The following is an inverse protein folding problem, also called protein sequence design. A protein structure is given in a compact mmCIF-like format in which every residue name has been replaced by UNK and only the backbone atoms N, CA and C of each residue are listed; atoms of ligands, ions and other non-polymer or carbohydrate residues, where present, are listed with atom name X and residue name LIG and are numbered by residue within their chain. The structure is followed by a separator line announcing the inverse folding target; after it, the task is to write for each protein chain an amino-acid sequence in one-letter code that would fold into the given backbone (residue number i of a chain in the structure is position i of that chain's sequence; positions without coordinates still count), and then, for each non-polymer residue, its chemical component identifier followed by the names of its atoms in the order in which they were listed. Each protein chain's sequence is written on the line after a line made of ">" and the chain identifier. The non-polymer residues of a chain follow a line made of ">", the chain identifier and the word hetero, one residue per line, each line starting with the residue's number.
data_IF_683719560781
#
_entry.id   IF_683719560781
#
_cell.length_a   1.000
_cell.length_b   1.000
_cell.length_c   1.000
_cell.angle_alpha   90.00
_cell.angle_beta   90.00
_cell.angle_gamma   90.00
#
_symmetry.space_group_name_H-M   'P 1'
#
loop_
_entity.id
_entity.type
_entity.pdbx_description
1 polymer ?
#
# COMPACT_ATOMS: atom_id res chain seq x y z
N UNK A 1 36.50 23.84 -63.63
CA UNK A 1 36.61 22.71 -63.55
C UNK A 1 35.95 22.64 -61.77
N UNK A 2 34.29 22.21 -61.50
CA UNK A 2 34.02 22.82 -60.68
C UNK A 2 33.96 21.09 -59.73
N UNK A 3 34.39 20.72 -58.76
CA UNK A 3 33.81 19.76 -58.29
C UNK A 3 32.83 20.12 -56.64
N UNK A 4 32.04 19.21 -57.19
CA UNK A 4 30.26 19.09 -56.20
C UNK A 4 30.50 17.99 -55.68
N UNK A 5 30.90 18.12 -53.97
CA UNK A 5 31.09 17.48 -52.84
C UNK A 5 29.74 17.13 -52.18
N UNK A 6 29.07 15.55 -52.94
CA UNK A 6 27.97 15.91 -52.04
C UNK A 6 27.81 14.80 -51.13
N UNK A 7 27.26 15.60 -49.33
CA UNK A 7 27.61 15.17 -48.43
C UNK A 7 26.13 13.98 -48.38
N UNK A 8 26.49 12.51 -47.71
CA UNK A 8 25.39 11.40 -47.67
C UNK A 8 25.34 11.83 -46.35
N UNK A 9 24.33 12.28 -45.75
CA UNK A 9 23.68 12.52 -44.14
C UNK A 9 23.09 11.08 -44.19
N UNK A 10 23.66 10.59 -43.81
CA UNK A 10 23.14 8.56 -43.12
C UNK A 10 22.04 9.01 -41.99
N UNK A 11 21.26 9.00 -41.93
CA UNK A 11 19.93 9.29 -40.80
C UNK A 11 19.82 7.33 -39.99
N UNK A 12 20.51 7.47 -39.25
CA UNK A 12 20.48 6.62 -38.61
C UNK A 12 18.83 6.76 -37.43
N UNK A 13 18.04 5.66 -37.80
CA UNK A 13 16.56 5.66 -37.17
C UNK A 13 17.15 4.71 -36.46
N UNK A 14 17.65 5.07 -35.12
CA UNK A 14 17.24 4.37 -33.68
C UNK A 14 15.85 3.98 -34.00
N UNK A 15 15.46 2.43 -33.73
CA UNK A 15 14.29 1.73 -33.97
C UNK A 15 14.53 1.19 -32.31
N UNK A 16 13.62 1.77 -31.34
CA UNK A 16 13.69 1.51 -30.02
C UNK A 16 12.55 0.17 -30.27
N UNK A 17 13.29 -0.61 -29.92
CA UNK A 17 12.52 -2.23 -29.82
C UNK A 17 11.86 -1.87 -28.80
N UNK A 18 10.21 -1.16 -28.26
CA UNK A 18 9.97 -1.51 -27.38
C UNK A 18 9.36 -2.87 -27.51
N UNK A 19 9.34 -3.79 -26.20
CA UNK A 19 8.80 -5.04 -26.63
C UNK A 19 7.02 -5.00 -26.40
N UNK A 20 6.82 -5.45 -27.49
CA UNK A 20 5.23 -5.69 -26.83
C UNK A 20 5.15 -6.24 -25.68
N UNK A 21 4.73 -5.52 -24.58
CA UNK A 21 4.17 -5.84 -23.43
C UNK A 21 3.12 -6.71 -23.63
N UNK A 22 3.37 -8.33 -23.42
CA UNK A 22 1.86 -9.59 -23.91
C UNK A 22 1.43 -8.86 -22.57
N UNK A 23 -0.24 -8.40 -23.43
CA UNK A 23 -1.05 -7.79 -22.08
C UNK A 23 -1.85 -9.29 -22.00
N UNK A 24 -1.55 -10.77 -22.06
CA UNK A 24 -2.14 -12.14 -21.39
C UNK A 24 -2.65 -12.11 -20.28
N UNK A 25 -2.31 -10.97 -19.26
CA UNK A 25 -2.82 -11.14 -17.64
C UNK A 25 -3.78 -10.28 -17.58
N UNK A 26 -4.20 -10.60 -16.71
CA UNK A 26 -5.23 -9.19 -15.86
C UNK A 26 -4.58 -8.39 -15.73
N UNK A 27 -5.23 -6.48 -15.54
CA UNK A 27 -4.49 -5.22 -15.02
C UNK A 27 -4.38 -5.85 -13.91
N UNK A 28 -3.13 -5.12 -13.63
CA UNK A 28 -3.20 -5.61 -12.04
C UNK A 28 -3.73 -4.25 -11.02
N UNK A 29 -4.32 -3.03 -11.70
CA UNK A 29 -5.28 -2.61 -10.68
C UNK A 29 -6.59 -3.01 -10.48
N UNK A 30 -7.44 -3.69 -11.67
CA UNK A 30 -8.21 -4.52 -11.72
C UNK A 30 -8.30 -6.18 -10.56
N UNK A 31 -7.14 -6.97 -10.95
CA UNK A 31 -6.71 -7.69 -9.77
C UNK A 31 -6.72 -6.93 -8.66
N UNK A 32 -5.69 -6.10 -8.21
CA UNK A 32 -6.11 -5.42 -6.60
C UNK A 32 -7.45 -5.28 -6.10
N UNK A 33 -8.39 -4.52 -7.11
CA UNK A 33 -9.33 -3.87 -6.51
C UNK A 33 -10.18 -5.10 -6.48
N UNK A 34 -10.40 -6.33 -7.17
CA UNK A 34 -11.18 -7.37 -6.99
C UNK A 34 -11.26 -7.85 -5.99
N UNK A 35 -9.78 -8.51 -5.89
CA UNK A 35 -9.28 -9.27 -4.98
C UNK A 35 -8.84 -9.08 -3.72
N UNK A 36 -8.57 -7.88 -3.12
CA UNK A 36 -7.92 -7.14 -1.99
C UNK A 36 -9.21 -6.49 -2.02
N UNK A 37 -8.82 -4.84 -2.46
CA UNK A 37 -9.87 -3.95 -1.95
C UNK A 37 -11.25 -4.06 -1.89
N UNK A 38 -12.30 -4.60 -2.62
CA UNK A 38 -13.41 -4.96 -2.47
C UNK A 38 -13.74 -5.99 -1.33
N UNK A 39 -12.91 -7.16 -1.01
CA UNK A 39 -13.22 -7.89 0.50
C UNK A 39 -12.89 -7.51 1.32
N UNK A 40 -11.37 -7.09 1.29
CA UNK A 40 -11.43 -6.79 3.02
C UNK A 40 -11.45 -4.93 3.07
N UNK A 41 -11.93 -4.06 2.21
CA UNK A 41 -11.81 -2.75 2.79
C UNK A 41 -12.78 -2.13 2.28
N UNK A 42 -13.91 -2.14 0.63
CA UNK A 42 -15.11 -1.56 0.30
C UNK A 42 -16.08 -1.58 1.28
N UNK A 43 -16.42 -2.62 2.23
CA UNK A 43 -17.61 -2.80 3.29
C UNK A 43 -17.49 -1.37 4.18
N UNK A 44 -16.54 -0.75 4.52
CA UNK A 44 -16.24 0.37 5.04
C UNK A 44 -15.95 1.71 4.78
N UNK A 45 -15.16 1.73 3.73
CA UNK A 45 -14.69 2.86 2.71
C UNK A 45 -15.61 2.79 1.37
N UNK A 46 -17.06 2.82 1.36
CA UNK A 46 -17.44 2.92 0.48
C UNK A 46 -18.43 4.10 0.50
N UNK A 47 -18.75 4.84 -0.87
CA UNK A 47 -19.39 5.91 -0.58
C UNK A 47 -20.51 6.33 0.14
N UNK A 48 -20.54 7.36 0.50
CA UNK A 48 -21.74 8.12 1.80
C UNK A 48 -21.40 7.27 2.91
N UNK A 49 -20.87 6.50 3.64
CA UNK A 49 -20.25 6.01 4.54
C UNK A 49 -19.96 6.94 5.56
N UNK A 50 -19.96 6.84 6.73
CA UNK A 50 -19.61 7.98 8.22
C UNK A 50 -17.30 7.35 7.70
N UNK A 51 -17.25 6.21 7.42
CA UNK A 51 -15.72 6.10 7.30
C UNK A 51 -15.62 7.14 6.32
N UNK A 52 -15.92 6.70 5.21
CA UNK A 52 -15.68 7.87 3.52
C UNK A 52 -15.40 9.14 4.28
N UNK A 53 -16.53 9.76 4.67
CA UNK A 53 -16.55 10.85 5.07
C UNK A 53 -15.45 11.38 5.55
N UNK A 54 -14.71 10.31 7.23
CA UNK A 54 -14.15 10.64 7.92
C UNK A 54 -12.07 10.87 7.21
N UNK A 55 -12.06 9.53 6.17
CA UNK A 55 -10.72 8.98 5.60
C UNK A 55 -11.03 9.97 4.24
N UNK A 56 -11.87 10.36 3.82
CA UNK A 56 -11.93 10.89 1.87
C UNK A 56 -11.89 9.48 1.10
N UNK A 57 -11.64 8.60 1.68
CA UNK A 57 -11.49 7.39 1.00
C UNK A 57 -12.74 6.67 0.26
N UNK A 58 -12.98 6.48 -0.87
CA UNK A 58 -14.06 5.79 -1.36
C UNK A 58 -13.76 4.13 -2.38
N UNK A 59 -13.52 2.90 -1.91
CA UNK A 59 -13.50 1.97 -2.62
C UNK A 59 -13.92 0.86 -2.97
N UNK A 60 -15.69 1.65 -3.40
CA UNK A 60 -16.55 0.62 -3.18
C UNK A 60 -16.87 0.87 -5.40
N UNK A 61 -16.52 1.99 -5.70
CA UNK A 61 -16.25 2.44 -7.25
C UNK A 61 -15.10 2.00 -8.09
N UNK A 62 -15.54 2.19 -9.33
CA UNK A 62 -14.91 1.04 -10.10
C UNK A 62 -13.59 2.33 -10.19
N UNK A 63 -14.08 3.46 -9.91
CA UNK A 63 -13.04 4.70 -10.09
C UNK A 63 -12.05 5.54 -8.96
N UNK A 64 -12.41 4.44 -8.47
CA UNK A 64 -11.50 4.44 -6.50
C UNK A 64 -10.38 4.26 -6.96
N UNK A 65 -9.56 4.16 -8.15
CA UNK A 65 -8.31 4.69 -8.30
C UNK A 65 -7.82 6.07 -7.95
N UNK A 66 -8.34 6.84 -8.84
CA UNK A 66 -8.52 8.11 -8.81
C UNK A 66 -8.68 9.17 -7.35
N UNK A 67 -9.22 8.26 -6.17
CA UNK A 67 -9.64 9.02 -5.01
C UNK A 67 -8.20 8.42 -3.91
N UNK A 68 -7.17 7.12 -4.69
CA UNK A 68 -6.41 6.58 -3.59
C UNK A 68 -4.90 7.13 -4.30
N UNK A 69 -4.46 7.26 -5.62
CA UNK A 69 -3.27 7.28 -6.28
C UNK A 69 -2.63 9.13 -6.36
N UNK A 70 -1.79 9.21 -5.64
CA UNK A 70 -1.46 10.98 -5.51
C UNK A 70 -2.50 11.76 -4.95
N UNK A 71 -3.40 11.59 -4.18
CA UNK A 71 -4.04 11.84 -3.15
C UNK A 71 -3.73 12.01 -1.83
N UNK A 72 -4.16 13.69 -1.11
CA UNK A 72 -3.43 13.96 -0.02
C UNK A 72 -4.31 12.49 1.00
N UNK A 73 -3.84 12.30 2.55
CA UNK A 73 -4.99 11.65 3.42
C UNK A 73 -5.45 12.74 4.47
N UNK A 74 -6.76 12.35 4.11
CA UNK A 74 -7.65 13.62 5.62
C UNK A 74 -6.89 13.43 6.47
N UNK A 75 -6.03 12.28 7.25
CA UNK A 75 -4.92 12.64 8.37
C UNK A 75 -4.23 13.74 8.47
N UNK A 76 -4.66 14.37 9.58
CA UNK A 76 -3.65 15.57 9.60
C UNK A 76 -2.24 15.86 9.45
N UNK A 77 -2.35 14.69 10.45
CA UNK A 77 -0.69 14.15 10.50
C UNK A 77 0.21 13.76 9.70
N UNK A 78 -0.58 12.74 8.91
CA UNK A 78 -0.49 11.72 7.37
C UNK A 78 0.45 12.74 6.43
N UNK A 79 -0.46 13.47 6.74
CA UNK A 79 -0.94 14.87 5.43
C UNK A 79 0.59 16.10 6.09
N UNK A 80 0.76 16.70 6.69
CA UNK A 80 1.58 17.26 7.41
C UNK A 80 3.00 16.54 7.05
N UNK A 81 3.22 15.26 7.56
CA UNK A 81 4.45 14.36 6.93
C UNK A 81 4.55 14.35 5.42
N UNK A 82 3.82 15.23 5.08
CA UNK A 82 3.79 15.21 2.99
C UNK A 82 3.29 13.00 2.59
N UNK A 83 2.61 12.38 3.09
CA UNK A 83 2.46 11.75 2.96
C UNK A 83 1.23 11.55 1.67
N UNK A 84 0.85 10.74 0.77
CA UNK A 84 -0.11 10.36 -0.21
C UNK A 84 -0.78 8.83 0.22
N UNK A 85 -2.38 9.35 0.15
CA UNK A 85 -2.61 7.58 0.30
C UNK A 85 -2.12 6.54 -0.27
N UNK A 86 -1.70 6.61 -1.61
CA UNK A 86 -0.68 5.78 -2.64
C UNK A 86 0.27 7.10 -3.53
N UNK A 87 1.43 6.92 -2.79
CA UNK A 87 2.40 7.61 -3.78
C UNK A 87 3.01 6.66 -5.24
N UNK A 88 2.57 7.00 -6.53
CA UNK A 88 3.12 7.37 -7.60
C UNK A 88 4.71 7.21 -8.29
N UNK A 89 5.36 7.50 -6.72
CA UNK A 89 6.82 7.82 -7.39
C UNK A 89 7.39 6.40 -6.93
N UNK A 90 6.37 5.25 -7.45
CA UNK A 90 7.65 4.08 -6.99
C UNK A 90 8.73 3.62 -6.44
N UNK A 91 9.20 2.48 -6.78
CA UNK A 91 10.21 1.80 -5.87
C UNK A 91 10.19 2.10 -3.85
N UNK A 92 10.97 1.85 -3.23
CA UNK A 92 11.09 1.85 -1.88
C UNK A 92 10.89 3.48 -1.35
N UNK A 93 10.91 4.50 -2.26
CA UNK A 93 10.66 5.48 -2.22
C UNK A 93 8.70 5.85 -2.35
N UNK A 94 7.94 5.30 -3.19
CA UNK A 94 7.05 5.58 -3.52
C UNK A 94 6.09 4.47 -2.55
N UNK A 95 6.64 3.85 -1.87
CA UNK A 95 6.27 2.88 -0.75
C UNK A 95 6.25 3.49 0.53
N UNK A 96 7.38 4.07 1.38
CA UNK A 96 7.66 4.98 2.59
C UNK A 96 6.57 5.85 2.15
N UNK A 97 6.07 7.15 1.03
CA UNK A 97 5.62 8.07 0.69
C UNK A 97 3.87 7.47 0.91
N UNK A 98 3.87 6.33 1.00
CA UNK A 98 2.03 5.50 1.23
C UNK A 98 1.81 5.71 2.48
N UNK A 99 0.65 6.28 2.52
CA UNK A 99 0.03 6.38 3.72
C UNK A 99 -1.09 5.03 3.68
N UNK A 100 -0.88 3.97 2.74
CA UNK A 100 -1.51 2.92 2.51
C UNK A 100 -0.85 1.96 3.56
N UNK A 101 0.13 1.93 2.91
CA UNK A 101 1.44 0.97 3.01
C UNK A 101 1.38 1.39 5.14
N UNK A 102 1.62 2.08 5.49
CA UNK A 102 1.56 2.02 6.63
C UNK A 102 0.13 1.70 7.99
N UNK A 103 -0.80 2.34 7.22
CA UNK A 103 -2.32 1.63 7.79
C UNK A 103 -2.52 -0.21 7.35
N UNK A 104 -1.35 -0.70 6.53
CA UNK A 104 -1.95 -2.19 6.26
C UNK A 104 -0.84 -3.10 6.99
N UNK A 105 0.39 -2.66 7.04
CA UNK A 105 1.58 -3.47 6.98
C UNK A 105 1.45 -3.53 9.09
N UNK A 106 0.70 -5.59 8.72
CA UNK A 106 0.78 -5.56 10.54
C UNK A 106 1.96 -5.81 11.00
N UNK A 107 2.91 -6.27 10.01
CA UNK A 107 4.27 -6.42 10.69
C UNK A 107 5.21 -5.25 11.10
N UNK A 108 4.97 -4.13 11.01
CA UNK A 108 4.98 -3.02 11.74
C UNK A 108 4.42 -2.25 12.46
N UNK A 109 3.43 -2.75 13.27
CA UNK A 109 2.82 -2.35 14.27
C UNK A 109 3.81 -1.68 15.30
N UNK A 110 4.62 -2.28 15.86
CA UNK A 110 5.64 -1.54 16.77
C UNK A 110 5.76 -0.24 16.15
N UNK A 111 6.45 -0.41 15.10
CA UNK A 111 6.93 1.33 14.62
C UNK A 111 5.71 2.01 14.54
N UNK A 112 4.76 1.70 13.70
CA UNK A 112 3.59 2.50 13.39
C UNK A 112 2.84 2.93 15.32
N UNK A 113 2.57 2.02 15.84
CA UNK A 113 1.96 2.46 17.03
C UNK A 113 2.68 3.46 17.85
N UNK A 114 4.06 3.20 18.33
CA UNK A 114 4.94 4.23 18.66
C UNK A 114 5.18 5.17 18.22
N UNK A 115 5.56 5.48 17.01
CA UNK A 115 6.41 6.40 16.25
C UNK A 115 4.99 7.61 15.64
N UNK A 116 4.23 6.91 15.12
CA UNK A 116 2.87 7.56 14.20
C UNK A 116 1.42 7.07 14.86
N UNK A 117 1.41 7.67 16.78
CA UNK A 117 -0.29 6.93 16.86
C UNK A 117 -1.24 7.88 16.39
N UNK A 118 -0.78 9.14 15.92
CA UNK A 118 -1.65 10.24 15.17
C UNK A 118 -1.98 9.61 13.77
N UNK A 119 -1.76 8.77 13.59
CA UNK A 119 -1.97 7.82 11.98
C UNK A 119 -3.49 7.24 12.31
N UNK A 120 -3.91 6.73 13.39
CA UNK A 120 -4.75 5.79 14.11
C UNK A 120 -4.51 4.61 14.06
N UNK A 121 -5.50 3.83 14.02
CA UNK A 121 -5.39 2.23 13.86
C UNK A 121 -4.93 1.44 12.77
N UNK A 122 -4.33 0.87 12.70
CA UNK A 122 -3.90 -0.62 11.90
C UNK A 122 -5.48 -1.13 10.69
N UNK A 123 -5.24 -0.91 9.69
CA UNK A 123 -6.43 -1.36 8.83
C UNK A 123 -6.33 -2.90 7.73
N UNK A 124 -7.03 -3.57 8.08
CA UNK A 124 -8.31 -3.59 8.38
C UNK A 124 -8.38 -3.57 9.98
N UNK A 125 -9.23 -2.61 10.40
CA UNK A 125 -9.35 -3.19 12.38
C UNK A 125 -9.96 -4.42 13.05
N UNK A 126 -9.69 -4.42 14.14
CA UNK A 126 -10.51 -5.91 14.80
C UNK A 126 -9.20 -7.23 14.18
N UNK A 127 -7.96 -6.82 14.24
CA UNK A 127 -7.40 -8.07 13.47
C UNK A 127 -7.16 -8.88 12.12
N UNK A 128 -8.19 -8.77 11.45
CA UNK A 128 -8.79 -9.15 10.07
C UNK A 128 -7.59 -8.92 9.10
N UNK A 129 -6.26 -8.96 9.53
CA UNK A 129 -4.71 -8.26 8.44
C UNK A 129 -4.62 -9.16 7.64
N UNK A 130 -4.84 -8.64 6.31
CA UNK A 130 -3.79 -8.58 5.15
C UNK A 130 -3.53 -10.08 4.80
N UNK A 131 -3.54 -10.58 4.16
CA UNK A 131 -2.55 -12.25 3.75
C UNK A 131 -0.61 -11.41 3.24
N UNK A 132 0.17 -12.38 3.72
CA UNK A 132 1.35 -11.95 3.42
C UNK A 132 1.36 -11.90 1.40
N UNK A 133 0.47 -12.70 1.06
CA UNK A 133 0.28 -12.39 -1.10
C UNK A 133 -0.35 -11.13 -0.81
N UNK A 134 -1.44 -10.56 -0.11
CA UNK A 134 -2.16 -9.66 -0.49
C UNK A 134 -1.42 -8.32 0.16
N UNK A 135 -0.56 -8.14 1.03
CA UNK A 135 0.46 -7.57 1.64
C UNK A 135 1.44 -7.03 0.00
N UNK A 136 2.16 -8.06 -0.21
CA UNK A 136 3.47 -8.42 -1.17
C UNK A 136 2.60 -8.16 -2.56
N UNK A 137 1.28 -7.87 -2.64
CA UNK A 137 1.03 -7.56 -4.27
C UNK A 137 0.88 -6.33 -4.18
N UNK A 138 0.16 -5.66 -2.95
CA UNK A 138 0.22 -3.99 -2.78
C UNK A 138 1.39 -3.23 -2.80
N UNK A 139 2.04 -3.82 -1.99
CA UNK A 139 3.44 -3.77 -2.01
C UNK A 139 4.76 -3.41 -3.43
N UNK A 140 4.75 -4.69 -4.34
CA UNK A 140 4.85 -4.61 -5.49
C UNK A 140 4.04 -3.69 -6.36
N UNK A 141 2.95 -3.45 -6.28
CA UNK A 141 2.67 -2.75 -7.08
C UNK A 141 2.54 -0.99 -6.87
N UNK A 142 2.48 -0.60 -5.42
CA UNK A 142 3.37 0.90 -5.52
C UNK A 142 4.64 0.83 -5.57
N UNK A 143 5.63 0.20 -5.40
CA UNK A 143 7.17 -0.37 -5.97
C UNK A 143 7.02 0.02 -7.34
N UNK A 144 6.43 -0.54 -8.01
CA UNK A 144 5.72 -0.10 -9.84
C UNK A 144 5.38 1.15 -10.02
N UNK A 145 5.17 1.75 -9.04
CA UNK A 145 4.54 3.43 -9.35
C UNK A 145 3.18 3.18 -9.40
N UNK A 146 2.87 2.30 -8.93
CA UNK A 146 1.26 2.05 -8.70
C UNK A 146 0.22 2.13 -9.93
N UNK A 147 0.59 1.55 -11.14
CA UNK A 147 0.23 1.94 -12.82
C UNK A 147 -1.40 1.40 -12.30
N UNK A 148 -2.47 2.41 -13.37
CA UNK A 148 -3.58 2.05 -13.26
C UNK A 148 -3.97 1.08 -14.62
N UNK A 149 -2.66 0.78 -15.54
CA UNK A 149 -3.22 -0.27 -16.48
C UNK A 149 -2.15 -0.79 -16.82
N UNK A 150 -1.48 -2.13 -17.65
CA UNK A 150 -0.89 -2.90 -17.65
C UNK A 150 -0.88 -4.18 -16.73
N UNK A 151 -0.10 -5.30 -16.90
CA UNK A 151 0.39 -6.18 -16.08
C UNK A 151 1.81 -5.96 -15.30
N UNK A 152 1.66 -5.44 -14.22
CA UNK A 152 3.30 -5.21 -13.22
C UNK A 152 3.68 -6.11 -12.49
N UNK A 153 2.66 -6.70 -11.60
CA UNK A 153 2.53 -7.78 -10.53
C UNK A 153 1.67 -8.70 -11.12
N UNK A 154 2.95 -10.27 -10.53
CA UNK A 154 2.04 -11.89 -10.29
C UNK A 154 1.53 -11.96 -9.83
N UNK A 155 -0.03 -12.52 -10.18
CA UNK A 155 -0.69 -12.78 -9.52
C UNK A 155 -0.87 -14.20 -8.79
N UNK A 156 -0.11 -14.77 -8.48
CA UNK A 156 0.23 -16.17 -8.01
C UNK A 156 1.13 -15.57 -6.68
N UNK A 157 1.28 -14.20 -6.23
CA UNK A 157 1.18 -14.01 -5.01
C UNK A 157 0.44 -14.26 -4.28
N UNK A 158 -0.82 -13.90 -4.75
CA UNK A 158 -2.01 -14.24 -4.02
C UNK A 158 -2.40 -15.52 -3.85
N UNK A 159 -1.86 -16.34 -3.95
CA UNK A 159 -1.64 -17.58 -3.67
C UNK A 159 -0.93 -18.20 -1.85
N UNK A 160 -0.55 -17.38 -1.77
CA UNK A 160 -0.08 -16.91 -0.09
C UNK A 160 -0.90 -16.72 1.14
N UNK A 161 -1.73 -17.41 1.73
CA UNK A 161 -2.56 -17.22 2.05
C UNK A 161 -2.53 -17.02 3.89
N UNK A 162 -0.71 -16.97 3.98
CA UNK A 162 -0.36 -16.80 5.60
C UNK A 162 -0.60 -15.10 5.89
N UNK A 163 -0.75 -15.24 6.99
CA UNK A 163 -1.27 -13.99 7.40
C UNK A 163 -0.24 -13.60 9.22
N UNK A 164 -0.35 -11.73 9.69
CA UNK A 164 0.39 -12.35 10.74
C UNK A 164 -0.43 -12.05 11.62
N UNK A 165 0.20 -12.99 12.92
CA UNK A 165 -0.18 -13.63 14.26
C UNK A 165 0.03 -12.61 15.28
N UNK A 166 -0.28 -11.91 15.55
CA UNK A 166 0.23 -11.36 17.20
C UNK A 166 0.59 -12.36 17.84
N UNK A 167 1.80 -12.17 18.66
CA UNK A 167 2.46 -12.82 19.63
C UNK A 167 0.91 -13.00 21.06
N UNK A 168 0.75 -13.80 21.81
CA UNK A 168 0.38 -13.86 22.40
C UNK A 168 0.45 -12.91 23.76
N UNK A 169 -0.10 -12.54 24.17
CA UNK A 169 0.49 -11.78 25.63
C UNK A 169 0.90 -12.93 26.64
N UNK A 170 2.27 -12.65 27.24
CA UNK A 170 2.58 -13.36 27.45
C UNK A 170 3.38 -11.71 28.95
N UNK A 171 2.27 -12.76 30.23
CA UNK A 171 2.76 -11.84 31.68
C UNK A 171 3.99 -11.99 31.95
N UNK A 172 4.68 -10.36 32.29
CA UNK A 172 6.16 -10.90 32.63
C UNK A 172 6.33 -11.00 33.88
N UNK A 173 7.33 -12.39 33.67
CA UNK A 173 8.09 -12.92 34.78
C UNK A 173 8.04 -12.03 36.37
N UNK A 174 7.55 -12.24 37.25
CA UNK A 174 8.05 -11.54 38.11
C UNK A 174 9.30 -11.42 38.49
N UNK A 175 9.48 -10.03 38.96
CA UNK A 175 11.17 -10.19 39.47
C UNK A 175 11.40 -11.09 40.53
N UNK A 176 12.49 -11.45 40.51
CA UNK A 176 13.35 -12.18 41.50
C UNK A 176 13.78 -11.50 42.58
N UNK A 177 13.82 -10.20 42.84
CA UNK A 177 13.99 -9.57 44.05
C UNK A 177 13.41 -8.33 43.85
N UNK A 178 13.47 -7.87 44.94
CA UNK A 178 12.59 -6.65 45.34
C UNK A 178 11.08 -6.60 45.76
N UNK A 179 10.86 -5.69 45.69
CA UNK A 179 9.15 -5.70 47.18
C UNK A 179 8.11 -5.78 45.64
N UNK A 180 7.46 -6.75 45.69
CA UNK A 180 6.49 -6.86 44.95
C UNK A 180 5.33 -6.18 44.96
N UNK A 181 4.49 -5.33 44.40
CA UNK A 181 3.13 -4.68 44.91
C UNK A 181 2.57 -5.25 44.19
N UNK A 182 1.28 -5.78 44.60
CA UNK A 182 0.23 -6.41 44.13
C UNK A 182 -0.94 -4.91 44.38
N UNK A 183 -0.65 -4.32 43.17
CA UNK A 183 -2.25 -3.15 43.31
C UNK A 183 -3.59 -4.31 42.82
N UNK A 184 -4.31 -4.44 44.07
CA UNK A 184 -5.77 -5.78 43.81
C UNK A 184 -6.51 -4.96 42.31
N UNK A 185 -7.27 -5.66 41.81
CA UNK A 185 -8.51 -6.05 41.01
C UNK A 185 -9.03 -4.32 41.09
N UNK A 186 -8.50 -3.48 40.00
CA UNK A 186 -9.25 -2.38 39.91
C UNK A 186 -10.96 -2.36 39.03
N UNK A 187 -11.88 -2.19 39.98
CA UNK A 187 -13.36 -2.14 39.68
C UNK A 187 -13.42 -1.17 38.69
N UNK A 188 -13.58 -1.16 37.49
CA UNK A 188 -13.69 -0.35 36.37
C UNK A 188 -15.77 -0.04 36.35
#
# INVERSE_FOLDING_TARGET
>A
MKSTLTFFFSLLLLISCQDPVDDKGAITWTVLQKNILKPNCSNCHMAGSAIERQSGLDLSSNDSYDSLVDVAPKNSAANKDGLLIVSSEGGMKGLTKSYLWEKINAYDQEHFLSDHPEYGQLMPPGGNFLSDGELQFIRSWIEAGAPKSGNVVDENLLLDTNKYEPKPFSKPEPPTSGMQLHLGPFEI
#
